data_IF_222405008265
#
_entry.id   IF_222405008265
#
_cell.length_a   1.000
_cell.length_b   1.000
_cell.length_c   1.000
_cell.angle_alpha   90.00
_cell.angle_beta   90.00
_cell.angle_gamma   90.00
#
_symmetry.space_group_name_H-M   'P 1'
#
loop_
_entity.id
_entity.type
_entity.pdbx_description
1 polymer ?
#
# COMPACT_ATOMS: atom_id res chain seq x y z
N UNK A 1 42.77 18.60 -33.38
CA UNK A 1 42.13 19.11 -32.31
C UNK A 1 40.66 19.07 -32.65
N UNK A 2 40.17 19.76 -33.75
CA UNK A 2 38.57 19.66 -33.71
C UNK A 2 38.10 19.04 -33.30
N UNK A 3 38.33 17.40 -33.89
CA UNK A 3 37.42 16.07 -33.93
C UNK A 3 37.50 15.52 -32.35
N UNK A 4 38.65 15.46 -31.91
CA UNK A 4 39.34 15.20 -30.19
C UNK A 4 37.84 16.16 -29.35
N UNK A 5 37.95 17.62 -29.60
CA UNK A 5 37.16 18.41 -28.82
C UNK A 5 35.76 18.35 -29.43
N UNK A 6 35.14 17.51 -30.56
CA UNK A 6 33.73 17.42 -30.69
C UNK A 6 33.16 16.13 -30.09
N UNK A 7 34.43 15.01 -30.18
CA UNK A 7 34.19 13.86 -29.29
C UNK A 7 33.91 14.02 -27.59
N UNK A 8 34.74 14.92 -26.84
CA UNK A 8 34.62 14.75 -25.59
C UNK A 8 33.11 15.47 -25.42
N UNK A 9 33.16 17.01 -25.80
CA UNK A 9 31.78 17.51 -26.24
C UNK A 9 30.41 16.48 -25.88
N UNK A 10 30.31 15.65 -27.21
CA UNK A 10 29.24 14.64 -27.26
C UNK A 10 29.74 13.71 -26.44
N UNK A 11 30.92 13.33 -25.57
CA UNK A 11 30.51 12.60 -24.21
C UNK A 11 30.02 13.15 -23.13
N UNK A 12 30.24 14.55 -23.11
CA UNK A 12 29.97 15.03 -22.03
C UNK A 12 28.14 15.39 -21.90
N UNK A 13 27.56 15.67 -22.86
CA UNK A 13 26.74 15.60 -23.41
C UNK A 13 25.39 14.21 -23.00
N UNK A 14 26.16 13.34 -23.59
CA UNK A 14 25.98 12.29 -23.05
C UNK A 14 26.02 11.80 -21.61
N UNK A 15 26.65 11.95 -20.75
CA UNK A 15 26.62 12.00 -19.46
C UNK A 15 25.72 12.70 -18.98
N UNK A 16 25.69 13.55 -18.99
CA UNK A 16 24.51 15.07 -18.69
C UNK A 16 23.49 14.60 -18.92
N UNK A 17 22.90 13.85 -19.99
CA UNK A 17 21.44 13.41 -20.57
C UNK A 17 21.34 11.64 -19.81
N UNK A 18 22.48 10.81 -19.25
CA UNK A 18 22.50 9.95 -18.58
C UNK A 18 22.33 10.44 -16.81
N UNK A 19 22.60 11.30 -16.85
CA UNK A 19 22.40 11.87 -15.12
C UNK A 19 21.39 12.29 -14.88
N UNK A 20 20.66 13.10 -15.59
CA UNK A 20 19.13 13.94 -15.90
C UNK A 20 17.94 12.57 -15.87
N UNK A 21 18.46 11.52 -17.24
CA UNK A 21 17.34 10.57 -16.50
C UNK A 21 17.89 9.12 -15.85
N UNK A 22 18.82 9.59 -15.09
CA UNK A 22 18.93 8.09 -13.96
C UNK A 22 17.57 8.01 -12.81
N UNK A 23 17.49 8.93 -12.62
CA UNK A 23 16.26 9.21 -11.36
C UNK A 23 15.27 8.12 -12.27
N UNK A 24 14.81 8.70 -13.50
CA UNK A 24 13.66 7.90 -14.19
C UNK A 24 13.69 6.31 -14.59
N UNK A 25 15.18 6.03 -14.81
CA UNK A 25 15.39 4.84 -15.12
C UNK A 25 15.60 3.89 -13.36
N UNK A 26 15.80 4.21 -12.59
CA UNK A 26 16.38 3.93 -11.45
C UNK A 26 14.75 3.70 -10.73
N UNK A 27 13.55 4.67 -10.87
CA UNK A 27 11.96 4.43 -10.30
C UNK A 27 11.55 3.02 -11.38
N UNK A 28 11.56 2.90 -13.21
CA UNK A 28 11.15 2.10 -14.05
C UNK A 28 11.87 1.03 -13.19
N UNK A 29 13.05 0.70 -13.05
CA UNK A 29 13.71 -0.70 -12.33
C UNK A 29 13.07 -1.03 -10.78
N UNK A 30 12.42 0.11 -10.16
CA UNK A 30 11.91 -0.32 -8.76
C UNK A 30 10.55 -1.10 -9.46
N UNK A 31 10.00 -0.08 -10.15
CA UNK A 31 8.34 -0.60 -10.61
C UNK A 31 8.60 -2.34 -10.91
N UNK A 32 9.43 -2.33 -12.30
CA UNK A 32 9.71 -3.23 -12.47
C UNK A 32 9.66 -4.61 -11.66
N UNK A 33 10.98 -4.61 -10.97
CA UNK A 33 11.35 -5.69 -9.85
C UNK A 33 9.83 -5.71 -8.84
N UNK A 34 9.40 -4.95 -8.49
CA UNK A 34 8.28 -4.71 -7.58
C UNK A 34 7.07 -5.61 -7.97
N UNK A 35 6.67 -5.75 -9.54
CA UNK A 35 5.56 -5.88 -10.46
C UNK A 35 5.76 -7.28 -10.32
N UNK A 36 7.53 -7.81 -11.03
CA UNK A 36 7.52 -9.15 -11.17
C UNK A 36 7.80 -10.02 -9.96
N UNK A 37 8.10 -9.50 -8.50
CA UNK A 37 8.38 -9.81 -7.53
C UNK A 37 7.18 -11.08 -7.09
N UNK A 38 7.65 -12.10 -6.48
CA UNK A 38 6.18 -12.92 -6.24
C UNK A 38 5.38 -12.32 -5.17
N UNK A 39 4.42 -12.79 -5.20
CA UNK A 39 3.41 -12.51 -4.40
C UNK A 39 3.37 -12.83 -3.24
N UNK A 40 2.33 -11.98 -1.62
CA UNK A 40 3.32 -12.35 -0.62
C UNK A 40 2.36 -14.26 -0.25
N UNK A 41 2.90 -14.98 -0.11
CA UNK A 41 2.62 -15.91 0.95
C UNK A 41 2.19 -16.12 1.95
N UNK A 42 1.36 -17.63 2.50
CA UNK A 42 0.78 -17.29 3.46
C UNK A 42 1.10 -17.05 4.65
N UNK A 43 0.74 -16.54 6.30
CA UNK A 43 1.25 -16.15 6.89
C UNK A 43 2.70 -14.95 6.89
N UNK A 44 2.97 -14.53 5.45
CA UNK A 44 4.10 -13.49 5.18
C UNK A 44 4.07 -12.20 5.52
N UNK A 45 2.45 -11.45 5.69
CA UNK A 45 2.09 -10.27 5.45
C UNK A 45 2.29 -9.48 7.18
N UNK A 46 3.13 -8.88 7.70
CA UNK A 46 3.29 -8.26 9.43
C UNK A 46 1.74 -7.59 9.05
N UNK A 47 0.93 -8.12 10.16
CA UNK A 47 -0.53 -6.97 10.99
C UNK A 47 -0.57 -5.62 10.78
N UNK A 48 -1.70 -5.02 10.20
CA UNK A 48 -1.43 -3.42 9.73
C UNK A 48 -1.69 -2.88 11.01
N UNK A 49 -2.29 -3.79 11.88
CA UNK A 49 -2.36 -3.21 13.22
C UNK A 49 -2.23 -4.46 14.51
N UNK A 50 -0.45 -4.54 14.78
CA UNK A 50 0.08 -4.98 15.86
C UNK A 50 -0.35 -5.23 17.25
N UNK A 51 -0.82 -6.27 17.60
CA UNK A 51 -0.83 -6.14 19.21
C UNK A 51 -2.62 -6.83 18.81
N UNK A 52 -3.42 -6.41 17.78
CA UNK A 52 -4.90 -6.28 17.83
C UNK A 52 -5.16 -7.85 17.18
N UNK A 53 -6.17 -8.53 17.49
CA UNK A 53 -6.79 -9.95 17.24
C UNK A 53 -7.09 -9.99 15.74
N UNK A 54 -7.04 -10.35 15.26
CA UNK A 54 -7.59 -11.09 13.50
C UNK A 54 -8.81 -11.72 13.49
N UNK A 55 -9.70 -11.59 12.56
CA UNK A 55 -10.55 -12.59 12.55
C UNK A 55 -10.98 -12.21 11.21
N UNK A 56 -11.44 -13.15 10.44
CA UNK A 56 -11.56 -13.90 9.22
C UNK A 56 -13.01 -13.20 8.60
N UNK A 57 -13.19 -12.33 8.50
CA UNK A 57 -14.38 -11.23 8.61
C UNK A 57 -14.75 -11.68 6.52
N UNK A 58 -14.09 -12.03 5.89
CA UNK A 58 -14.12 -12.18 4.32
C UNK A 58 -15.40 -12.47 3.82
N UNK A 59 -16.00 -12.15 2.90
CA UNK A 59 -17.17 -12.46 2.03
C UNK A 59 -18.38 -12.49 3.12
N UNK A 60 -17.93 -11.61 4.42
CA UNK A 60 -19.45 -11.51 5.48
C UNK A 60 -20.01 -10.86 4.44
N UNK A 61 -22.14 -10.85 4.62
CA UNK A 61 -22.89 -9.99 4.02
C UNK A 61 -23.21 -8.43 4.44
N UNK A 62 -23.10 -7.79 3.59
CA UNK A 62 -22.76 -6.52 3.97
C UNK A 62 -24.37 -6.13 3.16
N UNK A 63 -24.83 -4.56 3.50
CA UNK A 63 -25.67 -4.05 2.99
C UNK A 63 -26.09 -4.05 0.95
N UNK A 64 -27.17 -3.93 0.53
CA UNK A 64 -26.98 -4.17 -0.59
C UNK A 64 -26.81 -5.65 -0.99
N UNK A 65 -26.63 -6.72 -0.81
CA UNK A 65 -26.16 -7.45 -1.20
C UNK A 65 -24.63 -7.61 -1.60
N UNK A 66 -24.20 -6.71 -1.32
CA UNK A 66 -22.51 -6.80 -1.28
C UNK A 66 -21.86 -8.01 -0.58
N UNK A 67 -20.75 -8.49 -1.14
CA UNK A 67 -20.08 -9.38 0.20
C UNK A 67 -18.91 -8.15 0.99
N UNK A 68 -18.21 -8.82 1.75
CA UNK A 68 -16.69 -8.15 2.54
C UNK A 68 -15.79 -8.86 1.98
N UNK A 69 -15.27 -7.39 0.79
CA UNK A 69 -13.82 -7.96 0.36
C UNK A 69 -12.51 -7.45 0.88
N UNK A 70 -12.52 -7.98 1.92
CA UNK A 70 -11.42 -7.32 3.23
C UNK A 70 -11.55 -7.91 4.46
N UNK A 71 -11.38 -7.84 5.49
CA UNK A 71 -11.21 -8.07 6.85
C UNK A 71 -11.02 -6.49 7.65
N UNK A 72 -12.08 -6.61 8.59
CA UNK A 72 -12.32 -5.74 9.55
C UNK A 72 -11.44 -6.02 11.04
N UNK A 73 -10.37 -4.92 11.39
CA UNK A 73 -9.36 -4.97 12.65
C UNK A 73 -10.14 -3.83 13.03
N UNK A 74 -10.21 -4.38 14.78
CA UNK A 74 -11.06 -3.61 15.67
C UNK A 74 -9.67 -3.18 16.24
N UNK A 75 -10.17 -1.90 16.25
CA UNK A 75 -8.98 -1.01 17.70
C UNK A 75 -9.34 0.17 17.85
N UNK A 76 -8.79 0.92 18.99
CA UNK A 76 -8.67 2.53 19.71
C UNK A 76 -8.92 3.18 18.29
N UNK A 77 -9.38 4.48 18.85
CA UNK A 77 -9.31 5.24 17.57
C UNK A 77 -8.23 5.90 17.76
N UNK A 78 -7.71 6.53 16.58
CA UNK A 78 -6.45 6.99 16.16
C UNK A 78 -5.24 6.12 16.57
N UNK A 79 -5.39 4.48 16.44
CA UNK A 79 -4.29 4.18 17.06
C UNK A 79 -3.61 3.89 15.05
N UNK A 80 -2.02 3.51 15.52
CA UNK A 80 -1.50 3.74 14.02
C UNK A 80 -1.80 2.74 13.08
N UNK A 81 -1.89 2.60 11.89
CA UNK A 81 -1.88 1.36 10.38
C UNK A 81 -0.40 0.94 10.08
N UNK A 82 -0.35 0.40 10.16
CA UNK A 82 1.04 0.48 9.29
C UNK A 82 1.28 -0.44 8.12
N UNK A 83 2.33 -0.09 6.97
CA UNK A 83 1.84 -0.46 5.82
C UNK A 83 2.15 -2.25 5.85
N UNK A 84 1.59 -3.22 5.60
CA UNK A 84 1.82 -4.66 5.37
C UNK A 84 2.65 -5.52 4.77
N UNK A 85 3.63 -4.57 3.67
CA UNK A 85 4.21 -4.72 2.60
C UNK A 85 5.05 -2.82 1.77
N UNK A 86 6.06 -3.37 1.62
CA UNK A 86 6.76 -2.16 1.02
C UNK A 86 6.08 -2.28 -0.56
N UNK A 87 5.93 -0.68 -1.10
CA UNK A 87 5.21 -0.84 -2.11
C UNK A 87 5.39 0.89 -2.56
N UNK A 88 4.97 1.28 -3.43
CA UNK A 88 4.16 2.78 -4.22
C UNK A 88 3.00 3.25 -3.29
N UNK A 89 2.57 4.35 -3.18
CA UNK A 89 1.10 4.79 -2.54
C UNK A 89 0.93 5.12 -4.05
N UNK A 90 -0.54 4.35 -4.14
CA UNK A 90 -1.58 4.51 -5.61
C UNK A 90 -2.46 5.83 -5.31
N UNK A 91 -3.14 6.03 -4.10
CA UNK A 91 -3.72 6.70 -4.00
C UNK A 91 -4.06 6.73 -2.12
N UNK A 92 -4.20 8.88 -2.02
CA UNK A 92 -4.38 8.58 -0.59
C UNK A 92 -5.75 9.72 -0.72
N UNK A 93 -6.58 9.51 0.18
CA UNK A 93 -7.81 10.47 -0.08
C UNK A 93 -8.68 9.99 0.24
N UNK A 94 -10.07 10.55 0.36
CA UNK A 94 -11.76 10.41 -0.01
C UNK A 94 -11.92 9.16 -0.67
N UNK A 95 -12.76 8.11 -0.53
CA UNK A 95 -13.09 7.13 -1.31
C UNK A 95 -14.84 6.72 -0.81
N UNK A 96 -15.77 7.04 -1.30
CA UNK A 96 -17.07 6.96 -0.88
C UNK A 96 -17.27 6.13 -0.27
N UNK A 97 -17.45 4.91 -0.18
CA UNK A 97 -17.22 3.69 0.80
C UNK A 97 -16.88 3.55 2.04
N UNK A 98 -15.32 4.07 1.63
CA UNK A 98 -14.21 3.66 2.19
C UNK A 98 -13.97 4.98 3.07
N UNK A 99 -14.83 5.87 3.00
CA UNK A 99 -14.40 7.27 3.40
C UNK A 99 -12.95 7.44 3.23
N UNK A 100 -12.21 8.07 4.56
CA UNK A 100 -10.57 8.18 4.07
C UNK A 100 -9.57 6.79 4.10
N UNK A 101 -8.99 6.96 2.85
CA UNK A 101 -8.61 5.84 2.47
C UNK A 101 -6.99 5.92 1.99
N UNK A 102 -5.99 4.93 2.19
CA UNK A 102 -4.78 4.80 1.40
C UNK A 102 -5.07 3.33 0.22
N UNK A 103 -4.32 3.51 -0.82
CA UNK A 103 -4.06 2.32 -1.44
C UNK A 103 -2.42 2.34 -2.05
N UNK A 104 -1.79 0.79 -1.92
CA UNK A 104 -0.41 0.47 -1.77
C UNK A 104 -0.53 -0.36 -3.24
N UNK A 105 0.56 -0.02 -3.96
CA UNK A 105 1.04 -0.96 -5.18
C UNK A 105 2.13 -2.01 -3.95
N UNK A 106 2.04 -3.59 -4.04
CA UNK A 106 2.76 -3.89 -3.64
C UNK A 106 3.79 -4.98 -4.50
N UNK A 107 4.12 -5.89 -3.51
CA UNK A 107 4.73 -6.90 -4.92
C UNK A 107 4.20 -7.92 -5.58
N UNK A 108 4.12 -8.15 -6.75
CA UNK A 108 3.15 -8.89 -7.66
C UNK A 108 2.17 -8.41 -8.09
N UNK A 109 2.21 -6.86 -7.90
CA UNK A 109 1.15 -5.82 -8.77
C UNK A 109 -0.11 -6.01 -7.71
N UNK A 110 -0.05 -6.87 -6.27
CA UNK A 110 -1.28 -6.27 -5.48
C UNK A 110 -1.23 -5.13 -5.28
N UNK A 111 -2.77 -4.55 -4.47
CA UNK A 111 -3.07 -3.00 -4.42
C UNK A 111 -3.97 -3.65 -2.86
N UNK A 112 -2.69 -3.10 -1.86
CA UNK A 112 -3.32 -3.19 -0.05
C UNK A 112 -3.70 -1.96 -0.25
N UNK A 113 -5.35 -2.28 0.33
CA UNK A 113 -6.43 -1.10 0.69
C UNK A 113 -6.82 -0.94 2.22
N UNK A 114 -6.45 0.34 2.70
CA UNK A 114 -6.64 0.69 3.97
C UNK A 114 -7.41 1.68 4.32
N UNK A 115 -8.91 1.30 4.86
CA UNK A 115 -10.12 2.78 4.43
C UNK A 115 -10.79 2.19 6.01
N UNK A 116 -11.64 3.57 5.90
CA UNK A 116 -12.42 4.33 7.32
C UNK A 116 -11.31 4.73 8.28
N UNK A 117 -10.46 5.59 7.41
CA UNK A 117 -9.45 6.03 8.45
C UNK A 117 -9.83 7.42 9.44
N UNK A 118 -9.02 7.38 10.75
CA UNK A 118 -9.29 8.91 11.03
C UNK A 118 -8.49 10.14 10.49
N UNK A 119 -7.57 9.65 9.70
CA UNK A 119 -6.70 10.54 9.33
C UNK A 119 -5.41 9.74 8.89
N UNK A 120 -4.53 10.00 7.69
CA UNK A 120 -3.19 9.91 7.07
C UNK A 120 -2.07 10.85 7.44
N UNK A 121 -1.09 10.53 7.54
CA UNK A 121 0.26 11.27 7.76
C UNK A 121 0.23 11.86 5.93
N UNK A 122 1.06 12.99 5.51
CA UNK A 122 1.04 13.81 4.75
C UNK A 122 2.24 12.68 3.38
N UNK A 123 1.26 11.75 2.86
CA UNK A 123 1.66 10.41 2.21
C UNK A 123 1.09 11.02 0.40
N UNK A 124 2.26 11.17 -0.58
CA UNK A 124 2.61 11.60 -1.32
C UNK A 124 2.14 10.37 -2.50
N UNK A 125 1.17 10.22 -3.26
CA UNK A 125 1.08 9.59 -4.94
C UNK A 125 2.19 9.25 -5.06
N UNK A 126 2.54 8.24 -5.48
CA UNK A 126 4.07 7.37 -6.37
C UNK A 126 4.99 7.38 -5.06
N UNK A 127 4.89 7.69 -3.76
CA UNK A 127 5.83 7.89 -3.07
C UNK A 127 6.48 6.36 -2.60
N UNK A 128 7.77 5.53 -2.61
CA UNK A 128 7.80 4.64 -2.23
C UNK A 128 8.14 4.34 -0.44
N UNK A 129 7.11 3.66 0.34
CA UNK A 129 7.13 3.57 1.52
C UNK A 129 7.71 1.97 1.54
N UNK A 130 7.93 1.16 2.89
CA UNK A 130 8.46 0.01 3.17
C UNK A 130 7.11 -0.21 4.16
N UNK A 131 7.59 -2.04 4.33
CA UNK A 131 6.64 -2.39 5.70
C UNK A 131 6.65 -2.12 6.84
N UNK A 132 5.51 -1.71 7.91
CA UNK A 132 5.83 -1.10 8.79
C UNK A 132 5.50 0.55 8.98
N UNK A 133 5.46 1.41 8.15
CA UNK A 133 5.44 2.42 8.00
C UNK A 133 4.12 2.98 7.72
N UNK A 134 4.39 3.89 9.34
CA UNK A 134 2.49 4.56 9.53
C UNK A 134 1.78 4.81 8.04
N UNK A 135 0.89 4.75 7.67
CA UNK A 135 -0.23 4.92 6.48
C UNK A 135 -1.23 5.45 7.19
N UNK A 136 -1.62 5.36 7.97
CA UNK A 136 -2.79 6.10 8.75
C UNK A 136 -3.45 5.52 10.13
N UNK A 137 -4.46 6.00 10.84
CA UNK A 137 -5.04 6.04 11.98
C UNK A 137 -6.50 5.18 11.81
N UNK A 138 -6.88 4.53 12.90
CA UNK A 138 -7.89 3.76 12.95
C UNK A 138 -9.01 4.69 13.24
N UNK A 139 -9.98 4.69 12.64
CA UNK A 139 -11.16 5.53 12.35
C UNK A 139 -12.19 4.83 11.98
N UNK A 140 -13.61 5.41 11.94
CA UNK A 140 -14.66 5.15 11.38
C UNK A 140 -15.38 5.91 10.26
N UNK A 141 -14.54 6.31 9.59
CA UNK A 141 -14.83 7.22 7.76
C UNK A 141 -15.47 6.36 7.14
N UNK A 142 -16.27 7.33 6.32
CA UNK A 142 -17.13 6.93 5.14
C UNK A 142 -18.34 6.15 5.55
N UNK A 143 -18.44 5.31 5.50
CA UNK A 143 -20.01 3.75 5.65
C UNK A 143 -19.58 3.33 6.83
N UNK A 144 -18.88 3.39 7.66
CA UNK A 144 -18.09 2.96 8.94
C UNK A 144 -18.81 3.91 10.42
N UNK A 145 -19.13 5.04 9.45
CA UNK A 145 -19.42 5.95 10.10
C UNK A 145 -20.81 5.66 11.48
N UNK A 146 -20.40 5.68 12.86
CA UNK A 146 -21.40 5.52 13.82
C UNK A 146 -21.05 4.05 13.80
N UNK A 147 -20.02 2.89 13.79
CA UNK A 147 -19.71 2.08 14.13
C UNK A 147 -18.34 2.07 14.84
N UNK A 148 -18.48 0.48 16.23
CA UNK A 148 -17.18 0.67 16.13
C UNK A 148 -15.84 1.27 15.25
N UNK A 149 -14.86 1.73 15.91
CA UNK A 149 -13.98 2.16 14.99
C UNK A 149 -12.85 0.70 14.60
N UNK A 150 -12.45 1.34 13.49
CA UNK A 150 -11.85 -0.50 13.01
C UNK A 150 -11.45 -0.04 11.38
N UNK A 151 -10.05 -0.86 10.96
CA UNK A 151 -9.43 -0.62 9.48
C UNK A 151 -10.73 -1.32 8.79
N UNK A 152 -10.62 -1.05 7.94
CA UNK A 152 -10.81 -2.10 6.49
C UNK A 152 -9.89 -2.44 6.04
N UNK A 153 -9.01 -3.81 5.61
CA UNK A 153 -8.38 -4.01 5.20
C UNK A 153 -8.23 -5.01 4.16
N UNK A 154 -8.06 -4.48 2.42
CA UNK A 154 -8.50 -5.50 1.53
C UNK A 154 -7.23 -6.05 0.76
N UNK A 155 -6.83 -6.50 -0.09
CA UNK A 155 -6.33 -6.89 -0.45
C UNK A 155 -6.90 -6.91 -2.47
N UNK A 156 -6.23 -6.57 -3.30
CA UNK A 156 -6.93 -6.70 -5.05
C UNK A 156 -6.01 -6.98 -5.65
N UNK A 157 -5.94 -8.19 -6.53
CA UNK A 157 -4.97 -8.73 -7.40
C UNK A 157 -5.97 -8.64 -8.89
N UNK A 158 -5.02 -9.30 -10.08
CA UNK A 158 -5.48 -8.49 -11.39
C UNK A 158 -7.32 -9.23 -11.65
N UNK A 159 -7.36 -10.53 -10.62
CA UNK A 159 -8.87 -10.78 -11.25
C UNK A 159 -9.89 -10.10 -9.85
N UNK A 160 -9.62 -9.03 -9.34
CA UNK A 160 -10.95 -8.73 -8.06
C UNK A 160 -9.84 -8.94 -6.48
N UNK A 161 -10.92 -8.76 -5.50
CA UNK A 161 -10.34 -8.80 -4.38
C UNK A 161 -9.67 -10.40 -3.95
N UNK A 162 -9.08 -10.35 -2.98
CA UNK A 162 -8.63 -11.78 -2.16
C UNK A 162 -8.89 -11.79 -0.88
N UNK A 163 -8.85 -12.56 -0.26
CA UNK A 163 -8.88 -12.76 1.38
C UNK A 163 -7.50 -12.29 1.82
N UNK A 164 -7.22 -11.34 2.68
CA UNK A 164 -6.16 -10.84 3.25
C UNK A 164 -5.91 -11.86 4.37
N UNK A 165 -6.94 -12.23 5.11
CA UNK A 165 -6.88 -13.32 6.38
C UNK A 165 -5.64 -14.51 6.61
N UNK A 166 -5.37 -15.17 5.37
CA UNK A 166 -4.46 -16.35 5.40
C UNK A 166 -2.85 -15.40 5.12
N UNK A 167 -3.33 -14.53 4.61
CA UNK A 167 -1.55 -13.53 4.08
C UNK A 167 -1.09 -13.08 5.27
N UNK A 168 -1.76 -12.98 6.24
CA UNK A 168 -1.27 -11.72 7.42
C UNK A 168 -0.62 -12.70 8.42
N UNK A 169 0.13 -12.46 9.04
CA UNK A 169 0.94 -13.20 10.38
C UNK A 169 -0.21 -12.82 11.53
N UNK A 170 -0.26 -14.29 11.93
CA UNK A 170 -1.25 -14.21 13.30
C UNK A 170 -0.91 -13.87 14.42
N UNK A 171 -0.10 -14.00 14.58
CA UNK A 171 0.72 -13.32 16.17
C UNK A 171 1.89 -12.45 15.74
N UNK A 172 1.48 -11.50 15.09
CA UNK A 172 2.92 -10.38 15.37
C UNK A 172 2.49 -9.55 16.64
N UNK A 173 2.98 -10.00 17.43
CA UNK A 173 3.45 -9.62 18.54
C UNK A 173 3.92 -7.95 17.95
N UNK A 174 3.20 -6.72 19.16
CA UNK A 174 3.78 -5.30 19.09
C UNK A 174 5.43 -5.36 19.56
N UNK A 175 6.06 -4.32 18.90
CA UNK A 175 7.40 -4.28 19.25
C UNK A 175 7.59 -3.67 20.31
#
# INVERSE_FOLDING_TARGET
MRRLLGFIFFLALLAGALYLLWPQIENARRYSALLSAPTPAANSLPSPLPGQSLTDTWGAARSQGRRHEGIDIFAARNTPIRATTRGVVLNVGPNGLGGRTVMILGPGGQRHYYAHLENYPDLQRGEWIEAGTVVGFVGDSGNARGTPPHLHYGIYAGGGAINPYPLLEKNSAAP
#
